data_IF_104789373959
#
_entry.id   IF_104789373959
#
_cell.length_a   1.000
_cell.length_b   1.000
_cell.length_c   1.000
_cell.angle_alpha   90.00
_cell.angle_beta   90.00
_cell.angle_gamma   90.00
#
_symmetry.space_group_name_H-M   'P 1'
#
loop_
_entity.id
_entity.type
_entity.pdbx_description
1 polymer ?
#
# COMPACT_ATOMS: atom_id res chain seq x y z
N UNK A 1 9.19 1.10 61.72
CA UNK A 1 8.57 1.55 61.19
C UNK A 1 9.05 2.53 59.77
N UNK A 2 8.78 1.85 58.58
CA UNK A 2 9.09 1.87 57.31
C UNK A 2 8.30 2.14 57.06
N UNK A 3 6.54 2.33 57.43
CA UNK A 3 5.23 2.53 56.75
C UNK A 3 5.15 4.52 56.77
N UNK A 4 5.78 4.97 56.99
CA UNK A 4 5.89 6.19 56.70
C UNK A 4 6.63 7.17 55.77
N UNK A 5 7.34 6.34 54.58
CA UNK A 5 7.75 6.74 54.15
C UNK A 5 7.36 7.44 52.96
N UNK A 6 7.29 8.36 52.04
CA UNK A 6 6.06 9.00 51.13
C UNK A 6 7.03 8.29 50.38
N UNK A 7 8.10 7.83 49.77
CA UNK A 7 8.57 6.97 48.83
C UNK A 7 7.78 5.72 48.40
N UNK A 8 7.78 5.19 49.61
CA UNK A 8 6.89 3.77 50.04
C UNK A 8 5.53 3.44 49.12
N UNK A 9 4.63 5.32 49.40
CA UNK A 9 3.47 5.09 48.89
C UNK A 9 3.18 5.37 47.40
N UNK A 10 3.95 6.01 46.84
CA UNK A 10 4.32 6.33 45.33
C UNK A 10 4.75 5.24 44.42
N UNK A 11 5.53 4.52 45.26
CA UNK A 11 5.98 3.27 44.16
C UNK A 11 4.51 2.10 43.54
N UNK A 12 4.11 2.16 43.73
CA UNK A 12 2.62 1.57 43.18
C UNK A 12 2.02 2.16 42.45
N UNK A 13 2.17 3.23 42.41
CA UNK A 13 1.34 3.99 41.52
C UNK A 13 2.81 4.35 40.19
N UNK A 14 4.14 4.71 40.58
CA UNK A 14 5.24 4.38 39.55
C UNK A 14 4.65 2.88 38.61
N UNK A 15 4.86 1.90 39.48
CA UNK A 15 4.52 0.78 38.92
C UNK A 15 3.40 0.58 38.01
N UNK A 16 2.77 1.04 38.57
CA UNK A 16 0.62 0.96 37.69
C UNK A 16 1.06 1.77 36.60
N UNK A 17 1.66 2.90 36.42
CA UNK A 17 2.11 4.18 35.39
C UNK A 17 2.78 3.34 34.46
N UNK A 18 4.05 2.71 34.58
CA UNK A 18 4.87 1.61 34.04
C UNK A 18 4.14 0.65 33.41
N UNK A 19 3.31 -0.05 33.40
CA UNK A 19 2.41 -1.35 33.34
C UNK A 19 1.35 -0.42 32.32
N UNK A 20 0.71 0.75 32.78
CA UNK A 20 -0.31 1.17 31.62
C UNK A 20 0.33 1.28 30.62
N UNK A 21 1.90 2.20 30.52
CA UNK A 21 2.72 2.90 29.40
C UNK A 21 2.79 1.59 28.50
N UNK A 22 3.22 0.47 29.15
CA UNK A 22 4.13 -0.89 28.80
C UNK A 22 2.85 -1.41 27.83
N UNK A 23 1.38 -1.74 28.37
CA UNK A 23 0.35 -2.10 27.42
C UNK A 23 -0.14 -1.14 26.39
N UNK A 24 -0.17 0.20 27.04
CA UNK A 24 -0.77 0.93 25.81
C UNK A 24 0.09 0.93 24.68
N UNK A 25 1.91 0.98 24.69
CA UNK A 25 2.29 0.69 23.44
C UNK A 25 2.58 -0.69 22.94
N UNK A 26 2.20 -1.84 23.76
CA UNK A 26 1.73 -3.12 23.11
C UNK A 26 0.42 -2.72 21.80
N UNK A 27 -0.74 -2.26 22.88
CA UNK A 27 -1.97 -2.51 22.02
C UNK A 27 -1.52 -1.40 20.99
N UNK A 28 -1.06 -0.43 20.84
CA UNK A 28 -0.74 0.21 19.61
C UNK A 28 -0.12 -0.29 18.76
N UNK A 29 1.05 -0.82 19.11
CA UNK A 29 1.61 -1.48 17.70
C UNK A 29 1.26 -2.98 17.22
N UNK A 30 0.02 -3.33 18.43
CA UNK A 30 -0.40 -4.88 17.58
C UNK A 30 -1.86 -3.94 16.64
N UNK A 31 -2.18 -2.94 16.99
CA UNK A 31 -2.99 -2.25 15.96
C UNK A 31 -2.59 -1.50 14.55
N UNK A 32 -1.75 -1.18 14.91
CA UNK A 32 -0.49 -0.75 13.54
C UNK A 32 -0.32 -1.97 12.77
N UNK A 33 0.24 -3.08 13.46
CA UNK A 33 0.21 -4.22 12.74
C UNK A 33 -0.89 -4.90 11.87
N UNK A 34 -2.49 -5.19 12.58
CA UNK A 34 -3.25 -5.46 11.98
C UNK A 34 -3.78 -4.12 10.76
N UNK A 35 -3.76 -3.22 11.09
CA UNK A 35 -3.83 -2.17 9.71
C UNK A 35 -2.73 -2.44 8.77
N UNK A 36 -1.84 -2.58 8.84
CA UNK A 36 -0.53 -2.93 7.64
C UNK A 36 -0.82 -4.08 7.16
N UNK A 37 -0.99 -5.04 7.96
CA UNK A 37 -1.91 -6.37 7.10
C UNK A 37 -3.05 -6.02 6.37
N UNK A 38 -4.40 -5.85 7.11
CA UNK A 38 -5.31 -5.26 6.01
C UNK A 38 -5.19 -4.86 4.72
N UNK A 39 -4.05 -3.52 4.56
CA UNK A 39 -3.73 -2.63 3.51
C UNK A 39 -3.25 -3.48 2.67
N UNK A 40 -2.17 -4.08 3.42
CA UNK A 40 -1.42 -5.05 2.48
C UNK A 40 -2.08 -6.37 1.87
N UNK A 41 -3.13 -6.39 2.10
CA UNK A 41 -3.76 -7.73 1.70
C UNK A 41 -5.23 -7.05 0.75
N UNK A 42 -5.47 -5.68 0.49
CA UNK A 42 -6.27 -4.88 0.18
C UNK A 42 -5.04 -4.49 -1.70
N UNK A 43 -3.81 -4.08 -0.79
CA UNK A 43 -2.96 -3.94 -2.52
C UNK A 43 -2.27 -4.91 -3.42
N UNK A 44 -2.65 -6.06 -2.85
CA UNK A 44 -1.61 -7.21 -3.31
C UNK A 44 -2.38 -7.40 -4.50
N UNK A 45 -2.29 -7.61 -5.38
CA UNK A 45 -2.34 -8.10 -6.70
C UNK A 45 -2.79 -7.47 -7.93
N UNK A 46 -3.07 -6.11 -8.07
CA UNK A 46 -3.12 -5.19 -9.05
C UNK A 46 -2.12 -4.42 -9.20
N UNK A 47 -2.25 -4.41 -10.84
CA UNK A 47 -1.15 -3.49 -11.55
C UNK A 47 -1.93 -2.60 -12.35
N UNK A 48 -1.43 -1.49 -12.91
CA UNK A 48 -2.34 -0.48 -13.74
C UNK A 48 -1.16 -0.14 -15.09
N UNK A 49 -1.89 -0.84 -15.95
CA UNK A 49 -0.69 -0.10 -17.09
C UNK A 49 -1.72 1.48 -17.76
N UNK A 50 -1.27 1.70 -17.78
CA UNK A 50 -1.80 3.46 -18.57
C UNK A 50 -0.91 3.20 -19.85
N UNK A 51 -1.93 3.93 -21.04
CA UNK A 51 -1.63 3.87 -22.42
C UNK A 51 -1.80 5.31 -23.41
N UNK A 52 -1.05 6.28 -23.32
CA UNK A 52 -1.02 7.67 -23.40
C UNK A 52 -1.42 7.80 -24.75
N UNK A 53 -2.74 8.35 -24.92
CA UNK A 53 -3.13 8.92 -26.47
C UNK A 53 -1.97 9.81 -27.35
N UNK A 54 -1.64 9.59 -28.64
CA UNK A 54 -1.01 10.38 -29.33
C UNK A 54 -1.73 11.26 -30.08
N UNK A 55 -1.52 12.72 -30.12
CA UNK A 55 -2.30 13.52 -30.84
C UNK A 55 -2.94 13.70 -31.72
N UNK A 56 -2.98 12.23 -32.74
CA UNK A 56 -3.23 12.40 -33.92
C UNK A 56 -3.88 10.43 -34.48
N UNK A 57 -3.96 9.82 -32.67
CA UNK A 57 -4.44 8.13 -33.34
C UNK A 57 -5.58 8.22 -33.43
N UNK A 58 -6.22 7.41 -33.83
CA UNK A 58 -8.00 7.03 -34.01
C UNK A 58 -8.18 5.98 -33.05
N UNK A 59 -9.23 6.07 -32.95
CA UNK A 59 -10.27 5.12 -31.50
C UNK A 59 -9.95 3.75 -31.51
N UNK A 60 -9.87 3.55 -33.07
CA UNK A 60 -9.22 2.23 -33.63
C UNK A 60 -8.09 1.52 -33.23
N UNK A 61 -6.87 2.57 -33.42
CA UNK A 61 -5.59 2.31 -33.39
C UNK A 61 -5.12 1.96 -31.60
N UNK A 62 -6.17 3.08 -30.92
CA UNK A 62 -5.84 3.44 -29.85
C UNK A 62 -6.43 1.70 -28.74
N UNK A 63 -7.57 1.33 -29.41
CA UNK A 63 -8.29 0.21 -28.97
C UNK A 63 -7.14 -1.13 -29.40
N UNK A 64 -6.47 -0.99 -30.54
CA UNK A 64 -5.75 -2.07 -31.05
C UNK A 64 -4.60 -2.53 -30.09
N UNK A 65 -4.14 -1.00 -29.47
CA UNK A 65 -2.84 -0.83 -28.87
C UNK A 65 -3.33 -1.64 -26.95
N UNK A 66 -4.99 -1.25 -27.11
CA UNK A 66 -4.88 -1.55 -25.49
C UNK A 66 -4.99 -3.11 -25.31
N UNK A 67 -5.72 -3.52 -26.30
CA UNK A 67 -5.49 -4.98 -26.94
C UNK A 67 -3.90 -6.21 -26.93
N UNK A 68 -3.38 -4.86 -27.70
CA UNK A 68 -1.92 -5.53 -27.30
C UNK A 68 -1.30 -5.48 -25.98
N UNK A 69 -1.34 -4.32 -25.24
CA UNK A 69 -1.16 -4.58 -23.97
C UNK A 69 -1.66 -5.42 -22.91
N UNK A 70 -3.14 -5.82 -22.93
CA UNK A 70 -3.69 -6.38 -22.66
C UNK A 70 -2.99 -8.31 -22.94
N UNK A 71 -2.62 -8.56 -23.81
CA UNK A 71 -2.38 -10.00 -24.24
C UNK A 71 -0.51 -10.24 -23.96
N UNK A 72 0.24 -8.81 -23.75
CA UNK A 72 1.71 -9.06 -23.44
C UNK A 72 1.41 -9.45 -21.56
N UNK A 73 0.32 -8.24 -20.87
CA UNK A 73 0.26 -8.83 -19.76
C UNK A 73 -0.41 -10.02 -19.44
N UNK A 74 -1.37 -10.62 -20.00
CA UNK A 74 -2.02 -12.36 -20.20
C UNK A 74 -1.09 -13.07 -20.64
N UNK A 75 0.02 -13.27 -21.01
CA UNK A 75 1.14 -14.03 -21.24
C UNK A 75 2.10 -14.00 -20.15
N UNK A 76 2.26 -12.70 -19.20
CA UNK A 76 3.51 -13.07 -18.06
C UNK A 76 2.85 -13.52 -16.82
N UNK A 77 3.75 -14.25 -16.51
CA UNK A 77 3.53 -15.73 -15.63
C UNK A 77 3.07 -14.50 -14.17
N UNK A 78 1.96 -15.34 -13.61
CA UNK A 78 1.64 -14.14 -12.38
C UNK A 78 0.57 -13.35 -12.48
N UNK A 79 -0.10 -13.06 -14.03
CA UNK A 79 -1.10 -12.56 -13.93
C UNK A 79 -1.92 -13.35 -14.37
N UNK A 80 -3.17 -13.02 -13.25
CA UNK A 80 -4.96 -13.96 -13.46
C UNK A 80 -5.25 -13.46 -14.53
N UNK A 81 -5.85 -11.81 -14.42
CA UNK A 81 -5.93 -11.23 -15.57
C UNK A 81 -6.24 -9.41 -15.85
N UNK A 82 -6.29 -9.23 -16.55
CA UNK A 82 -6.29 -8.00 -17.57
C UNK A 82 -7.11 -7.53 -17.93
N UNK A 83 -7.64 -6.31 -18.09
CA UNK A 83 -9.08 -5.68 -18.09
C UNK A 83 -8.54 -4.59 -18.37
N UNK A 84 -9.23 -3.76 -19.57
CA UNK A 84 -9.42 -2.47 -20.13
C UNK A 84 -10.62 -1.36 -18.80
N UNK A 85 -10.46 -0.62 -18.41
CA UNK A 85 -11.23 -0.14 -17.98
C UNK A 85 -12.17 0.77 -18.67
N UNK A 86 -13.96 0.91 -18.81
CA UNK A 86 -14.51 1.60 -19.56
C UNK A 86 -14.07 2.72 -19.23
N UNK A 87 -14.07 4.09 -20.45
CA UNK A 87 -13.55 5.27 -20.13
C UNK A 87 -15.19 5.96 -19.46
N UNK A 88 -16.23 5.40 -19.65
CA UNK A 88 -17.71 5.76 -18.73
C UNK A 88 -16.97 5.59 -17.37
N UNK A 89 -16.44 4.61 -17.09
CA UNK A 89 -16.14 4.28 -15.69
C UNK A 89 -15.31 5.38 -15.27
N UNK A 90 -14.25 5.43 -15.82
CA UNK A 90 -13.32 6.74 -15.65
C UNK A 90 -14.09 8.17 -15.35
N UNK A 91 -14.45 8.68 -16.37
CA UNK A 91 -15.72 9.77 -16.77
C UNK A 91 -16.19 9.57 -15.31
N UNK A 92 -17.49 8.83 -14.95
CA UNK A 92 -17.98 8.96 -13.25
C UNK A 92 -16.71 9.17 -12.01
N UNK A 93 -15.39 8.79 -12.35
CA UNK A 93 -14.75 8.91 -11.12
C UNK A 93 -14.47 10.80 -10.75
N UNK A 94 -14.15 11.05 -12.61
CA UNK A 94 -14.02 12.60 -12.73
C UNK A 94 -14.98 13.17 -12.07
N UNK A 95 -16.57 13.04 -12.56
CA UNK A 95 -17.41 13.59 -12.58
C UNK A 95 -16.96 14.79 -11.29
N UNK A 96 -17.05 14.38 -10.14
CA UNK A 96 -16.97 15.21 -9.13
C UNK A 96 -15.78 16.30 -8.77
N UNK A 97 -14.87 16.21 -9.59
CA UNK A 97 -13.91 17.08 -9.70
C UNK A 97 -14.08 17.90 -10.76
N UNK A 98 -14.68 17.48 -11.97
CA UNK A 98 -14.95 18.39 -13.72
C UNK A 98 -16.26 18.86 -13.69
N UNK A 99 -17.56 18.15 -12.19
CA UNK A 99 -18.43 18.89 -13.23
C UNK A 99 -19.32 17.35 -14.22
N UNK A 100 -20.66 17.98 -13.79
CA UNK A 100 -21.21 16.87 -14.53
C UNK A 100 -21.79 17.52 -16.43
N UNK A 101 -20.72 18.45 -16.33
CA UNK A 101 -20.66 19.11 -17.79
C UNK A 101 -19.70 19.06 -18.81
N UNK A 102 -18.36 18.70 -17.97
CA UNK A 102 -17.05 19.05 -19.01
C UNK A 102 -17.24 17.81 -19.60
N UNK A 103 -16.56 18.54 -21.18
CA UNK A 103 -16.52 17.37 -22.19
C UNK A 103 -15.64 16.74 -22.20
N UNK A 104 -15.80 15.53 -21.54
CA UNK A 104 -14.80 14.20 -21.53
C UNK A 104 -14.15 14.03 -22.59
N UNK A 105 -14.80 14.23 -23.16
CA UNK A 105 -14.44 13.54 -25.00
C UNK A 105 -13.39 14.54 -25.69
N UNK A 106 -13.41 15.40 -25.00
CA UNK A 106 -12.20 16.74 -25.86
C UNK A 106 -10.92 16.39 -24.71
N UNK A 107 -11.09 15.36 -23.83
CA UNK A 107 -10.07 15.02 -23.17
C UNK A 107 -8.94 14.16 -23.59
N UNK A 108 -7.34 14.33 -23.44
CA UNK A 108 -6.48 12.97 -23.87
C UNK A 108 -6.54 12.60 -22.57
N UNK A 109 -7.54 11.85 -22.09
CA UNK A 109 -7.52 10.58 -21.03
C UNK A 109 -6.79 9.47 -21.82
N UNK A 110 -6.10 9.24 -20.76
CA UNK A 110 -5.14 7.68 -21.02
C UNK A 110 -6.45 6.67 -20.74
N UNK A 111 -6.02 6.08 -21.69
CA UNK A 111 -6.67 4.31 -21.31
C UNK A 111 -6.28 3.89 -20.32
N UNK A 112 -6.58 2.97 -19.54
CA UNK A 112 -5.76 1.99 -18.10
C UNK A 112 -6.69 0.79 -18.50
N UNK A 113 -5.10 -0.18 -18.55
CA UNK A 113 -5.47 -1.59 -18.01
C UNK A 113 -5.52 -2.09 -16.48
N UNK A 114 -6.23 -2.38 -16.42
CA UNK A 114 -5.82 -3.04 -14.82
C UNK A 114 -5.88 -5.07 -15.01
N UNK A 115 -4.87 -4.81 -14.25
CA UNK A 115 -3.80 -6.25 -14.52
C UNK A 115 -4.25 -6.66 -12.96
N UNK A 116 -4.73 -7.91 -12.76
CA UNK A 116 -4.85 -8.56 -11.50
C UNK A 116 -3.89 -10.03 -11.20
N UNK A 117 -2.74 -9.89 -10.22
CA UNK A 117 -2.08 -10.93 -9.99
C UNK A 117 -2.92 -12.51 -9.66
N UNK A 118 -2.07 -13.08 -9.79
CA UNK A 118 -2.24 -14.66 -9.30
C UNK A 118 -2.24 -14.25 -7.33
N UNK A 119 -2.92 -14.90 -6.85
CA UNK A 119 -2.58 -14.77 -5.41
C UNK A 119 -0.63 -15.59 -4.83
N UNK A 120 -0.08 -15.03 -4.32
CA UNK A 120 1.73 -15.09 -3.91
C UNK A 120 2.18 -15.29 -5.27
N UNK A 121 1.83 -14.49 -6.21
CA UNK A 121 2.63 -14.12 -7.64
C UNK A 121 3.70 -13.89 -7.38
N UNK A 122 5.08 -13.46 -7.49
CA UNK A 122 5.71 -12.43 -7.94
C UNK A 122 5.82 -12.44 -9.25
N UNK A 123 5.45 -10.93 -9.61
CA UNK A 123 5.65 -10.34 -11.17
C UNK A 123 6.48 -10.12 -11.61
N UNK A 124 7.06 -10.70 -12.35
CA UNK A 124 8.68 -10.02 -12.95
C UNK A 124 8.21 -8.46 -13.65
N UNK A 125 7.98 -7.60 -13.27
CA UNK A 125 7.80 -6.16 -13.06
C UNK A 125 8.40 -5.32 -14.63
N UNK A 126 10.07 -5.65 -14.33
CA UNK A 126 10.86 -5.70 -14.96
C UNK A 126 11.06 -5.86 -16.79
N UNK A 127 10.61 -7.14 -16.94
CA UNK A 127 9.92 -8.12 -17.81
C UNK A 127 9.16 -7.53 -18.68
N UNK A 128 8.08 -7.36 -17.64
CA UNK A 128 6.79 -6.99 -18.67
C UNK A 128 6.69 -5.77 -18.94
N UNK A 129 7.44 -4.88 -18.19
CA UNK A 129 7.64 -3.32 -18.12
C UNK A 129 8.47 -3.04 -20.06
N UNK A 130 9.78 -4.15 -19.84
CA UNK A 130 10.49 -4.21 -21.52
C UNK A 130 9.42 -4.61 -22.40
N UNK A 131 8.50 -5.51 -22.43
CA UNK A 131 8.05 -6.54 -23.29
C UNK A 131 6.87 -5.03 -23.26
N UNK A 132 6.32 -4.45 -22.92
CA UNK A 132 5.45 -3.22 -23.25
C UNK A 132 5.63 -2.47 -23.58
N UNK A 133 7.08 -1.80 -23.27
CA UNK A 133 7.76 -0.57 -24.12
C UNK A 133 7.84 -1.24 -25.72
N UNK A 134 7.59 -2.48 -25.83
CA UNK A 134 8.74 -2.75 -27.10
C UNK A 134 7.26 -2.92 -27.76
N UNK A 135 5.87 -3.35 -27.73
CA UNK A 135 4.67 -4.70 -28.28
C UNK A 135 3.58 -2.86 -28.25
N UNK A 136 3.55 -2.12 -27.09
CA UNK A 136 2.88 -1.06 -27.16
C UNK A 136 3.89 0.31 -26.57
N UNK A 137 4.30 1.08 -27.75
CA UNK A 137 5.16 2.23 -27.71
C UNK A 137 3.66 3.00 -26.39
N UNK A 138 4.56 4.19 -25.75
CA UNK A 138 3.75 5.02 -24.79
C UNK A 138 3.12 4.19 -23.49
N UNK A 139 3.12 2.82 -23.75
CA UNK A 139 2.83 2.42 -22.37
C UNK A 139 3.40 2.58 -21.28
N UNK A 140 3.05 2.83 -20.23
CA UNK A 140 3.49 3.06 -18.81
C UNK A 140 3.19 2.00 -18.06
N UNK A 141 3.79 1.67 -17.15
CA UNK A 141 3.63 0.54 -16.10
C UNK A 141 3.67 1.27 -14.81
N UNK A 142 2.48 1.32 -13.90
CA UNK A 142 2.43 1.88 -13.08
C UNK A 142 2.55 1.01 -11.78
N UNK A 143 4.09 0.90 -10.58
CA UNK A 143 3.80 0.15 -9.87
C UNK A 143 3.75 0.76 -8.78
N UNK A 144 2.93 0.37 -7.71
CA UNK A 144 2.85 0.55 -6.54
C UNK A 144 3.34 0.07 -5.52
N UNK A 145 4.29 -1.08 -5.81
CA UNK A 145 4.78 -2.07 -4.57
C UNK A 145 5.63 -1.44 -4.31
N UNK A 146 6.61 -0.42 -5.04
CA UNK A 146 8.29 0.36 -4.22
C UNK A 146 7.63 1.13 -3.18
N UNK A 147 6.40 1.76 -3.59
CA UNK A 147 5.95 2.83 -1.91
C UNK A 147 5.27 1.45 -0.90
N UNK A 148 4.66 0.78 -1.57
CA UNK A 148 4.87 -0.03 -0.23
C UNK A 148 5.90 -0.91 0.35
N UNK A 149 6.89 -1.36 -0.28
CA UNK A 149 7.91 -1.76 0.38
C UNK A 149 8.41 -1.27 0.76
N UNK A 150 8.42 0.24 0.81
CA UNK A 150 9.34 1.72 1.63
C UNK A 150 8.14 1.51 2.99
N UNK A 151 6.70 1.55 2.88
CA UNK A 151 5.94 1.82 3.99
C UNK A 151 6.29 0.68 4.77
N UNK A 152 5.89 -0.62 4.45
CA UNK A 152 6.49 -2.03 5.04
C UNK A 152 7.52 -2.21 6.10
N UNK A 153 8.68 -1.65 5.23
CA UNK A 153 9.70 -1.21 5.96
C UNK A 153 9.57 -0.04 6.94
N UNK A 154 9.16 0.91 6.87
CA UNK A 154 9.14 2.15 7.79
C UNK A 154 8.18 1.30 9.14
N UNK A 155 6.92 0.64 8.71
CA UNK A 155 6.01 -0.02 9.92
C UNK A 155 7.31 -1.25 10.75
N UNK A 156 7.72 -1.84 10.27
CA UNK A 156 8.65 -2.86 10.58
C UNK A 156 9.59 -1.91 11.53
N UNK A 157 10.35 -0.98 11.38
CA UNK A 157 11.06 -0.28 11.78
C UNK A 157 10.54 0.16 13.18
N UNK A 158 8.85 0.76 13.28
CA UNK A 158 8.34 1.52 14.24
C UNK A 158 7.94 0.89 15.47
N UNK A 159 7.89 -1.05 14.87
CA UNK A 159 7.94 -2.21 15.52
C UNK A 159 8.71 -2.75 16.31
N UNK A 160 9.81 -2.64 16.03
CA UNK A 160 10.91 -2.39 16.36
C UNK A 160 11.26 -1.66 17.77
N UNK A 161 11.29 -0.31 17.63
CA UNK A 161 11.23 0.87 18.13
C UNK A 161 9.79 0.44 19.22
N UNK A 162 8.97 0.39 19.57
CA UNK A 162 7.91 -0.27 20.22
C UNK A 162 8.14 -1.43 21.18
N UNK A 163 8.54 -2.45 20.38
CA UNK A 163 9.47 -3.64 21.32
C UNK A 163 10.56 -3.34 22.01
N UNK A 164 11.61 -2.38 22.22
CA UNK A 164 12.86 -1.89 22.38
C UNK A 164 11.87 -1.29 23.41
N UNK A 165 10.81 -0.38 23.55
CA UNK A 165 10.23 0.32 24.37
C UNK A 165 9.56 -0.38 25.12
N UNK A 166 8.91 -1.10 25.05
CA UNK A 166 8.07 -2.57 25.96
C UNK A 166 9.44 -3.13 27.19
N UNK A 167 10.25 -3.31 26.12
CA UNK A 167 11.57 -4.12 27.31
C UNK A 167 12.37 -3.39 27.69
N UNK A 168 12.40 -2.04 27.62
CA UNK A 168 12.96 -1.13 28.89
C UNK A 168 12.06 -0.58 30.23
N UNK A 169 10.89 -0.53 29.38
CA UNK A 169 9.77 0.23 30.67
C UNK A 169 9.65 -1.48 31.36
N UNK A 170 9.55 -2.97 30.70
CA UNK A 170 9.74 -4.07 31.45
C UNK A 170 10.87 -4.37 32.47
N UNK A 171 12.23 -4.16 32.04
CA UNK A 171 13.19 -4.57 32.87
C UNK A 171 13.54 -3.17 33.76
N UNK A 172 12.82 -1.91 33.27
CA UNK A 172 12.64 -1.08 34.89
C UNK A 172 11.84 -1.07 35.66
N UNK A 173 10.53 -1.39 35.46
CA UNK A 173 9.39 -2.59 35.82
C UNK A 173 10.08 -3.17 37.78
N UNK A 174 10.62 -3.94 36.56
CA UNK A 174 11.14 -5.67 37.34
C UNK A 174 12.22 -4.93 38.21
N UNK A 175 13.38 -4.04 38.10
CA UNK A 175 14.63 -3.46 38.52
C UNK A 175 14.13 -2.49 39.76
N UNK A 176 12.72 -2.05 39.84
CA UNK A 176 12.10 -0.96 40.56
C UNK A 176 11.67 -2.02 42.09
N UNK A 177 11.10 -3.45 41.47
CA UNK A 177 10.28 -3.97 41.97
C UNK A 177 11.28 -5.06 43.06
N UNK A 178 12.31 -5.49 42.17
CA UNK A 178 12.99 -5.63 43.03
C UNK A 178 14.35 -5.45 44.03
N UNK A 179 14.86 -3.56 44.06
CA UNK A 179 15.44 -3.11 44.44
C UNK A 179 14.29 -2.24 45.74
#
# INVERSE_FOLDING_TARGET
PLSNDPAVRILPWIVGLMVYLGTLTLAVALLVSTLAADWSAGLTGTVTIHIVSTSDESETEMDSRVNDAIREALKTPGVASARAIPLSQVAKLLAPWLGDEAPLADLPLPRIVDVTLAEDAELDITGLRGRLETAVPGAGLDDHQLWRDRLVRFLFAIQIVAAVMVALIGATTVTVVVF
#
